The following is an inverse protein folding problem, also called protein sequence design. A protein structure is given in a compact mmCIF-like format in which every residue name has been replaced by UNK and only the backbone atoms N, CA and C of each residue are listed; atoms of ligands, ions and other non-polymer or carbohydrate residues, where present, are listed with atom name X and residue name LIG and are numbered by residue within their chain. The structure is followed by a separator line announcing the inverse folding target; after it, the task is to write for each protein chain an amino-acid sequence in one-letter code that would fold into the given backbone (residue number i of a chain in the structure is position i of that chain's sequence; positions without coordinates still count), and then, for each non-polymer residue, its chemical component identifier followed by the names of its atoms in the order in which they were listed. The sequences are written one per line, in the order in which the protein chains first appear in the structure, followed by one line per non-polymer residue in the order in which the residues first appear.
data_IF_366283180688
#
_entry.id   IF_366283180688
#
_cell.length_a   1.000
_cell.length_b   1.000
_cell.length_c   1.000
_cell.angle_alpha   90.00
_cell.angle_beta   90.00
_cell.angle_gamma   90.00
#
_symmetry.space_group_name_H-M   'P 1'
#
loop_
_entity.id
_entity.type
_entity.pdbx_description
1 polymer ?
#
# COMPACT_ATOMS: atom_id res chain seq x y z
N UNK A 1 18.78 8.74 9.66
CA UNK A 1 18.15 9.25 8.17
C UNK A 1 18.01 10.49 8.00
N UNK A 2 18.33 11.01 7.13
CA UNK A 2 17.78 12.33 6.93
C UNK A 2 16.85 12.81 6.59
N UNK A 3 16.38 13.74 6.62
CA UNK A 3 15.00 14.14 6.52
C UNK A 3 14.81 16.04 5.33
N UNK A 4 14.51 15.87 4.37
CA UNK A 4 15.02 16.75 3.34
C UNK A 4 13.71 17.05 2.87
N UNK A 5 13.95 18.79 2.37
CA UNK A 5 12.44 19.45 1.39
C UNK A 5 12.35 18.36 0.38
N UNK A 6 11.10 18.34 -0.11
CA UNK A 6 11.05 17.50 -1.59
C UNK A 6 11.41 17.83 -2.71
N UNK A 7 11.61 19.42 -3.28
CA UNK A 7 12.56 19.77 -3.91
C UNK A 7 13.39 19.49 -4.03
N UNK A 8 14.22 19.27 -3.11
CA UNK A 8 15.67 18.50 -3.18
C UNK A 8 15.96 17.33 -3.30
N UNK A 9 14.82 16.48 -2.94
CA UNK A 9 15.04 14.97 -3.12
C UNK A 9 15.79 14.07 -4.07
N UNK A 10 15.29 15.17 -5.53
CA UNK A 10 15.95 13.85 -6.56
C UNK A 10 17.12 14.49 -6.75
N UNK A 11 17.85 15.80 -6.40
CA UNK A 11 19.51 16.34 -6.49
C UNK A 11 20.07 15.72 -5.16
N UNK A 12 19.18 15.36 -4.24
CA UNK A 12 20.26 14.48 -2.89
C UNK A 12 20.08 13.31 -3.35
N UNK A 13 19.29 12.35 -3.72
CA UNK A 13 19.45 11.24 -3.94
C UNK A 13 20.21 11.30 -5.14
N UNK A 14 20.62 11.81 -6.73
CA UNK A 14 21.92 12.02 -7.52
C UNK A 14 22.93 12.07 -6.65
N UNK A 15 23.32 13.07 -5.84
CA UNK A 15 24.45 12.79 -5.06
C UNK A 15 24.67 11.73 -4.38
N UNK A 16 23.96 11.27 -3.48
CA UNK A 16 24.70 9.69 -2.76
C UNK A 16 24.91 9.15 -4.02
N UNK A 17 24.03 8.59 -5.57
CA UNK A 17 24.58 8.14 -6.61
C UNK A 17 26.20 8.04 -6.29
N UNK A 18 26.01 9.40 -6.67
CA UNK A 18 28.09 9.83 -7.01
C UNK A 18 28.56 9.74 -6.13
N UNK A 19 28.33 9.58 -4.71
CA UNK A 19 29.04 9.62 -3.57
C UNK A 19 29.18 7.98 -3.32
N UNK A 20 28.92 6.92 -4.30
CA UNK A 20 29.21 6.02 -4.55
C UNK A 20 27.90 4.85 -3.69
N UNK A 21 26.80 5.05 -3.22
CA UNK A 21 25.74 4.80 -2.97
C UNK A 21 25.01 4.01 -4.01
N UNK A 22 25.83 3.09 -5.17
CA UNK A 22 24.87 2.79 -6.53
C UNK A 22 24.21 1.49 -6.40
N UNK A 23 23.92 0.65 -4.89
CA UNK A 23 23.01 -0.30 -5.06
C UNK A 23 21.72 0.36 -4.87
N UNK A 24 20.29 0.36 -5.19
CA UNK A 24 19.14 0.53 -4.73
C UNK A 24 18.40 -0.66 -3.90
N UNK A 25 18.03 -0.43 -2.45
CA UNK A 25 17.48 -1.32 -1.52
C UNK A 25 15.87 -1.38 -1.95
N UNK A 26 15.55 0.48 -1.69
CA UNK A 26 13.98 0.29 -1.33
C UNK A 26 13.49 1.72 -1.75
N UNK A 27 12.20 1.84 -2.15
CA UNK A 27 11.61 2.91 -1.51
C UNK A 27 10.25 2.07 -1.06
N UNK A 28 9.66 3.38 -0.38
CA UNK A 28 8.63 2.96 0.71
C UNK A 28 8.18 3.98 0.74
N UNK A 29 6.42 4.15 1.25
CA UNK A 29 5.62 5.49 1.71
C UNK A 29 4.97 5.25 3.31
N UNK A 30 4.60 5.78 3.61
CA UNK A 30 4.47 5.58 5.08
C UNK A 30 3.61 7.36 5.36
N UNK A 31 2.00 6.74 5.47
CA UNK A 31 1.49 8.11 6.17
C UNK A 31 1.65 8.34 7.61
N UNK A 32 1.51 9.73 8.21
CA UNK A 32 2.11 9.95 9.04
C UNK A 32 1.23 10.88 9.49
N UNK A 33 0.44 10.74 10.70
CA UNK A 33 -0.58 11.42 11.43
C UNK A 33 0.47 12.56 11.76
N UNK A 34 0.29 13.91 11.83
CA UNK A 34 0.98 14.98 12.45
C UNK A 34 0.63 14.45 14.06
N UNK A 35 1.94 14.76 14.59
CA UNK A 35 2.24 14.67 16.19
C UNK A 35 0.91 15.64 16.80
N UNK A 36 0.27 15.19 17.44
CA UNK A 36 -0.86 15.28 18.33
C UNK A 36 -0.87 16.07 19.79
N UNK A 37 0.71 16.32 19.49
CA UNK A 37 1.34 16.87 20.75
C UNK A 37 1.69 18.49 20.47
N UNK A 38 1.80 18.94 19.07
CA UNK A 38 2.78 20.33 19.15
C UNK A 38 1.72 20.85 17.91
N UNK A 39 1.42 20.62 17.32
CA UNK A 39 -0.09 21.55 15.99
C UNK A 39 -1.24 21.23 16.30
N UNK A 40 -1.72 22.67 16.14
CA UNK A 40 -2.91 23.21 15.95
C UNK A 40 -3.62 22.72 14.54
N UNK A 41 -2.94 22.36 13.91
CA UNK A 41 -3.05 22.08 12.32
C UNK A 41 -2.42 20.83 11.37
N UNK A 42 -3.42 19.53 11.95
CA UNK A 42 -2.84 18.29 11.94
C UNK A 42 -3.42 18.08 10.22
N UNK A 43 -2.27 17.95 9.21
CA UNK A 43 -2.38 17.74 8.41
C UNK A 43 -1.36 16.63 8.03
N UNK A 44 -2.54 15.12 7.90
CA UNK A 44 -1.01 14.10 7.49
C UNK A 44 -0.45 14.03 6.48
N UNK A 45 1.19 13.24 6.67
CA UNK A 45 2.05 13.73 5.51
C UNK A 45 1.75 12.35 5.12
N UNK A 46 2.13 12.40 3.57
CA UNK A 46 3.31 10.74 3.68
C UNK A 46 4.57 10.96 4.09
N UNK A 47 5.20 10.23 4.35
CA UNK A 47 6.72 9.99 4.44
C UNK A 47 7.32 9.13 3.53
N UNK A 48 8.56 9.96 2.28
CA UNK A 48 8.34 9.16 1.17
C UNK A 48 10.18 8.36 2.12
N UNK A 49 10.48 7.22 1.84
CA UNK A 49 11.81 6.72 2.55
C UNK A 49 12.25 6.14 1.45
N UNK A 50 13.71 6.49 1.06
CA UNK A 50 14.42 5.99 0.21
C UNK A 50 15.70 5.46 0.95
N UNK A 51 16.24 3.84 0.79
CA UNK A 51 17.18 3.13 1.17
C UNK A 51 18.56 3.07 -0.03
N UNK A 52 19.66 3.59 -0.12
CA UNK A 52 20.69 3.08 -0.85
C UNK A 52 21.69 2.71 -0.23
N UNK A 53 22.69 1.34 -0.86
CA UNK A 53 23.84 0.87 -0.11
C UNK A 53 24.92 1.18 -0.82
N UNK A 54 26.26 0.93 -0.67
CA UNK A 54 27.50 0.95 -1.08
C UNK A 54 27.54 -0.52 -1.57
N UNK A 55 28.04 -0.50 -2.40
CA UNK A 55 28.19 -2.41 -3.08
C UNK A 55 29.83 -2.94 -2.13
N UNK A 56 30.11 -1.90 -1.88
CA UNK A 56 31.91 -2.82 -1.34
C UNK A 56 32.09 -2.81 -0.22
N UNK A 57 31.27 -1.71 0.80
CA UNK A 57 31.44 -1.38 1.80
C UNK A 57 30.54 -1.73 2.59
N UNK A 58 29.48 -2.41 2.42
CA UNK A 58 28.12 -2.43 3.10
C UNK A 58 27.31 -1.39 3.97
N UNK A 59 28.01 -0.19 3.99
CA UNK A 59 27.47 1.06 4.23
C UNK A 59 25.80 1.57 3.73
N UNK A 60 25.13 1.67 4.18
CA UNK A 60 23.82 2.37 3.87
C UNK A 60 23.32 3.61 4.04
N UNK A 61 22.88 4.28 3.37
CA UNK A 61 21.84 6.06 3.84
C UNK A 61 20.55 5.19 3.49
N UNK A 62 19.84 6.35 4.07
CA UNK A 62 18.63 6.62 3.89
C UNK A 62 17.91 7.62 4.34
N UNK A 63 17.62 7.70 3.31
CA UNK A 63 17.12 9.69 3.19
C UNK A 63 15.14 9.51 3.34
N UNK A 64 14.99 10.40 3.97
CA UNK A 64 13.49 10.66 3.15
C UNK A 64 12.33 12.27 3.10
N UNK A 65 11.64 12.56 2.70
CA UNK A 65 10.68 13.66 2.53
C UNK A 65 9.58 13.63 3.51
N UNK A 66 9.29 14.67 3.16
CA UNK A 66 7.08 14.78 3.54
C UNK A 66 6.79 15.44 2.31
N UNK A 67 5.70 14.84 2.05
CA UNK A 67 4.84 14.92 0.43
C UNK A 67 3.58 15.37 1.54
N UNK A 68 2.48 16.27 1.00
CA UNK A 68 1.36 16.56 1.03
C UNK A 68 0.39 15.29 0.83
N UNK A 69 -0.90 15.33 1.72
CA UNK A 69 -1.23 14.31 1.43
C UNK A 69 -2.96 14.60 0.57
N UNK A 70 -2.62 16.00 0.29
CA UNK A 70 -3.99 16.58 -0.42
C UNK A 70 -3.27 16.78 -2.14
N UNK A 71 -2.02 16.89 -2.31
CA UNK A 71 -0.97 17.03 -3.67
C UNK A 71 0.15 16.71 -3.99
N UNK A 72 -0.13 14.60 -3.34
CA UNK A 72 0.78 14.07 -3.36
C UNK A 72 1.75 13.98 -4.59
N UNK A 73 2.93 14.63 -4.45
CA UNK A 73 3.61 14.77 -5.86
C UNK A 73 5.58 14.79 -5.51
N UNK A 74 5.58 13.89 -6.08
CA UNK A 74 7.41 13.80 -6.06
C UNK A 74 7.89 13.33 -7.23
N UNK A 75 9.48 14.13 -7.27
CA UNK A 75 10.12 13.89 -8.61
C UNK A 75 10.53 12.38 -8.80
N UNK A 76 10.52 11.58 -9.64
CA UNK A 76 10.92 10.18 -9.82
C UNK A 76 12.36 10.23 -9.76
N UNK A 77 12.98 8.72 -8.86
CA UNK A 77 14.53 8.82 -9.18
C UNK A 77 14.49 7.92 -9.86
N UNK A 78 14.27 7.19 -11.27
CA UNK A 78 14.04 5.85 -12.32
C UNK A 78 15.38 6.37 -13.05
N UNK A 79 15.66 7.39 -13.10
CA UNK A 79 16.49 7.66 -14.08
C UNK A 79 17.89 7.68 -12.96
N UNK A 80 18.20 7.92 -11.98
CA UNK A 80 19.06 7.19 -11.23
C UNK A 80 19.01 6.00 -10.81
N UNK A 81 17.88 5.41 -9.83
CA UNK A 81 18.11 3.92 -9.85
C UNK A 81 16.99 3.27 -10.76
N UNK A 82 17.14 3.05 -11.79
CA UNK A 82 16.06 1.85 -12.56
C UNK A 82 14.86 0.94 -11.80
N UNK A 83 15.63 0.20 -11.01
CA UNK A 83 15.34 -0.06 -9.86
C UNK A 83 14.12 0.63 -9.06
N UNK A 84 13.69 1.29 -8.93
CA UNK A 84 12.85 2.32 -8.45
C UNK A 84 11.56 1.98 -9.35
N UNK A 85 11.41 1.86 -10.65
CA UNK A 85 10.64 2.24 -10.89
C UNK A 85 9.06 1.11 -10.63
N UNK A 86 9.72 -0.16 -9.85
CA UNK A 86 8.40 -1.09 -9.21
C UNK A 86 8.07 -0.35 -7.94
N UNK A 87 8.82 -0.04 -7.33
CA UNK A 87 8.58 1.09 -5.86
C UNK A 87 7.82 1.92 -5.69
N UNK A 88 7.87 2.45 -6.92
CA UNK A 88 7.24 4.09 -7.47
C UNK A 88 5.82 3.47 -8.20
N UNK A 89 5.81 2.60 -8.78
CA UNK A 89 4.88 2.33 -9.06
C UNK A 89 3.33 1.44 -8.29
N UNK A 90 4.30 0.93 -7.34
CA UNK A 90 3.61 0.55 -5.78
C UNK A 90 3.24 1.58 -4.87
N UNK A 91 3.81 2.21 -4.91
CA UNK A 91 3.59 3.54 -3.81
C UNK A 91 2.41 4.46 -4.41
N UNK A 92 2.49 4.40 -5.63
CA UNK A 92 1.30 5.13 -6.22
C UNK A 92 0.07 4.53 -6.16
N UNK A 93 0.26 3.44 -6.53
CA UNK A 93 -1.19 2.47 -6.29
C UNK A 93 -1.49 2.39 -4.64
N UNK A 94 -0.77 2.00 -3.83
CA UNK A 94 -1.01 2.08 -2.70
C UNK A 94 -1.86 3.24 -1.36
N UNK A 95 -0.70 4.26 -1.67
CA UNK A 95 -0.77 5.55 -1.46
C UNK A 95 -1.32 6.92 -2.26
N UNK A 96 -1.23 6.34 -3.55
CA UNK A 96 -1.99 7.46 -4.81
C UNK A 96 -0.98 9.15 -4.30
N UNK A 97 0.36 8.55 -4.49
CA UNK A 97 1.69 9.48 -4.92
C UNK A 97 1.62 9.54 -6.36
N UNK A 98 1.67 10.54 -7.42
CA UNK A 98 2.31 11.00 -8.06
C UNK A 98 4.13 11.13 -8.68
N UNK A 99 4.85 10.31 -9.00
CA UNK A 99 5.94 10.10 -9.50
C UNK A 99 6.23 10.86 -10.68
N UNK A 100 6.51 12.14 -10.74
CA UNK A 100 6.85 12.66 -11.58
C UNK A 100 8.06 12.68 -13.00
N UNK A 101 7.98 12.47 -13.87
CA UNK A 101 8.90 11.81 -14.52
C UNK A 101 8.58 10.03 -14.95
N UNK A 102 8.35 9.51 -13.73
CA UNK A 102 7.32 8.16 -13.97
C UNK A 102 6.44 7.93 -14.94
N UNK A 103 5.77 7.72 -15.53
CA UNK A 103 4.22 7.19 -15.92
C UNK A 103 3.55 6.16 -14.87
N UNK A 104 2.76 6.60 -14.13
CA UNK A 104 2.17 5.36 -13.46
C UNK A 104 1.07 4.17 -14.17
N UNK A 105 1.80 3.32 -14.51
CA UNK A 105 1.39 2.09 -15.07
C UNK A 105 0.54 0.93 -13.71
N UNK A 106 0.00 0.55 -14.24
CA UNK A 106 -0.98 -0.40 -12.97
C UNK A 106 0.00 -1.57 -12.88
N UNK A 107 0.49 -1.91 -11.48
CA UNK A 107 1.08 -2.89 -10.79
C UNK A 107 0.54 -3.92 -10.30
N UNK A 108 -0.31 -3.53 -9.55
CA UNK A 108 -0.72 -4.87 -8.45
C UNK A 108 -2.48 -4.77 -8.51
N UNK A 109 -3.12 -3.78 -9.00
CA UNK A 109 -4.47 -2.90 -8.76
C UNK A 109 -5.41 -3.01 -10.34
N UNK A 110 -6.42 -3.60 -10.07
CA UNK A 110 -7.05 -3.34 -11.57
C UNK A 110 -7.41 -1.41 -11.32
N UNK A 111 -7.38 -1.17 -12.59
CA UNK A 111 -7.99 0.00 -13.09
C UNK A 111 -8.94 1.19 -12.40
N UNK A 112 -10.16 -0.55 -11.79
CA UNK A 112 -11.48 0.51 -11.19
C UNK A 112 -11.56 0.09 -9.57
N UNK A 113 -10.30 -0.56 -8.90
CA UNK A 113 -9.85 -0.17 -7.59
C UNK A 113 -10.33 0.62 -6.47
N UNK A 114 -10.75 2.00 -6.97
CA UNK A 114 -10.92 2.97 -6.00
C UNK A 114 -9.41 3.29 -5.18
N UNK A 115 -9.96 4.22 -4.33
CA UNK A 115 -8.88 5.00 -3.25
C UNK A 115 -7.55 3.97 -3.04
N UNK A 116 -6.83 4.71 -2.93
CA UNK A 116 -5.30 3.63 -2.60
C UNK A 116 -5.50 2.86 -1.15
N UNK A 117 -5.48 1.91 -1.24
CA UNK A 117 -6.27 1.22 -0.22
C UNK A 117 -5.09 1.42 1.32
N UNK A 118 -3.81 1.69 1.00
CA UNK A 118 -3.16 2.01 2.59
C UNK A 118 -3.17 3.30 2.92
N UNK A 119 -4.12 3.87 2.60
CA UNK A 119 -4.25 5.59 3.23
C UNK A 119 -5.22 5.30 4.48
N UNK A 120 -5.05 5.88 5.32
CA UNK A 120 -5.16 5.63 6.39
C UNK A 120 -6.77 6.44 6.73
N UNK A 121 -7.28 7.10 6.01
CA UNK A 121 -8.54 7.56 5.52
C UNK A 121 -9.21 6.68 4.58
N UNK A 122 -9.09 5.38 4.32
CA UNK A 122 -9.66 4.56 3.27
C UNK A 122 -10.25 3.34 4.26
N UNK A 123 -11.54 3.35 4.54
CA UNK A 123 -12.07 2.46 5.24
C UNK A 123 -11.54 1.13 4.59
N UNK A 124 -11.05 -0.11 4.84
CA UNK A 124 -11.07 -1.25 4.32
C UNK A 124 -12.63 -1.64 3.76
N UNK A 125 -12.45 -2.04 2.81
CA UNK A 125 -14.06 -2.33 2.79
C UNK A 125 -14.71 -3.55 3.64
N UNK A 126 -15.62 -3.16 4.45
CA UNK A 126 -16.37 -4.38 5.88
C UNK A 126 -16.40 -5.30 5.34
N UNK A 127 -15.98 -6.20 5.61
CA UNK A 127 -16.58 -7.96 5.24
C UNK A 127 -18.12 -7.59 5.43
N UNK A 128 -18.29 -7.59 4.48
CA UNK A 128 -20.53 -8.06 5.25
C UNK A 128 -20.23 -9.13 5.69
N UNK A 129 -20.90 -8.50 6.47
CA UNK A 129 -21.14 -9.58 8.54
C UNK A 129 -22.37 -10.35 7.34
N UNK A 130 -21.68 -11.48 7.16
CA UNK A 130 -22.82 -12.50 6.59
C UNK A 130 -22.76 -13.19 7.55
N UNK A 131 -24.65 -13.25 8.07
CA UNK A 131 -24.35 -14.34 9.46
C UNK A 131 -24.06 -15.60 8.96
N UNK A 132 -23.02 -16.63 10.42
CA UNK A 132 -22.86 -17.88 9.99
C UNK A 132 -23.39 -18.80 9.87
N UNK A 133 -22.49 -19.60 8.02
CA UNK A 133 -23.93 -20.34 7.55
C UNK A 133 -23.98 -21.66 8.29
N UNK A 134 -23.82 -22.13 9.15
CA UNK A 134 -24.02 -22.95 9.93
C UNK A 134 -24.44 -22.13 11.66
N UNK A 135 -25.55 -23.46 12.16
CA UNK A 135 -25.60 -23.22 13.50
C UNK A 135 -24.29 -23.50 14.15
N UNK A 136 -23.80 -23.07 15.18
CA UNK A 136 -22.79 -23.19 15.83
C UNK A 136 -23.34 -25.03 16.40
N UNK A 137 -24.53 -25.21 17.52
CA UNK A 137 -24.65 -26.62 17.45
C UNK A 137 -26.27 -27.06 16.61
N UNK A 138 -26.23 -28.10 16.56
CA UNK A 138 -27.66 -28.85 15.89
C UNK A 138 -28.75 -28.50 17.16
N UNK A 139 -29.63 -27.59 16.77
CA UNK A 139 -30.36 -27.50 17.20
C UNK A 139 -31.41 -28.93 17.73
N UNK A 140 -31.63 -29.03 19.07
CA UNK A 140 -32.05 -30.37 19.32
C UNK A 140 -33.64 -29.87 19.20
N UNK A 141 -34.58 -29.77 18.69
CA UNK A 141 -36.25 -29.91 18.47
C UNK A 141 -36.50 -30.41 19.76
N UNK A 142 -37.41 -30.58 20.36
CA UNK A 142 -38.23 -30.62 21.61
C UNK A 142 -38.69 -32.22 21.40
N UNK A 143 -38.81 -32.41 19.85
CA UNK A 143 -38.83 -34.21 19.88
C UNK A 143 -37.79 -35.04 19.59
N UNK A 144 -36.68 -34.51 19.40
CA UNK A 144 -35.60 -35.39 19.82
C UNK A 144 -34.94 -35.82 18.75
N UNK A 145 -35.64 -35.42 17.56
CA UNK A 145 -34.92 -35.73 16.27
C UNK A 145 -34.18 -34.63 15.86
N UNK A 146 -32.69 -35.17 15.37
CA UNK A 146 -31.75 -34.28 14.81
C UNK A 146 -32.13 -33.82 13.33
N UNK A 147 -32.66 -32.43 13.41
CA UNK A 147 -32.80 -31.83 11.99
C UNK A 147 -31.71 -32.11 10.98
N UNK A 148 -31.78 -33.12 9.64
CA UNK A 148 -30.66 -33.12 9.16
C UNK A 148 -30.18 -32.45 8.74
N UNK A 149 -28.52 -32.14 8.72
CA UNK A 149 -28.18 -31.05 8.14
C UNK A 149 -28.58 -30.60 6.49
N UNK A 150 -29.57 -29.21 6.71
CA UNK A 150 -29.52 -28.68 5.23
C UNK A 150 -27.65 -28.62 4.54
N UNK A 151 -28.27 -29.57 3.70
CA UNK A 151 -27.03 -29.44 2.84
C UNK A 151 -26.07 -27.99 2.42
N UNK A 152 -25.14 -28.16 2.45
CA UNK A 152 -24.31 -27.49 2.72
C UNK A 152 -24.35 -26.88 1.06
N UNK A 153 -24.53 -25.90 0.92
CA UNK A 153 -24.86 -25.17 -0.32
C UNK A 153 -23.64 -24.51 -0.19
N UNK A 154 -22.67 -25.34 -1.46
CA UNK A 154 -21.40 -24.69 -1.58
C UNK A 154 -21.64 -22.76 -1.93
N UNK A 155 -21.11 -22.32 -0.62
CA UNK A 155 -21.34 -20.60 -0.95
C UNK A 155 -20.30 -20.53 -2.37
N UNK A 156 -20.34 -19.20 -2.89
CA UNK A 156 -19.52 -18.69 -3.91
C UNK A 156 -18.91 -18.31 -3.35
N UNK A 157 -17.37 -18.40 -3.68
CA UNK A 157 -16.06 -17.22 -3.03
C UNK A 157 -16.59 -16.16 -4.02
N UNK A 158 -16.58 -14.71 -3.01
CA UNK A 158 -16.52 -13.52 -3.48
C UNK A 158 -15.64 -13.58 -4.93
N UNK A 159 -16.13 -12.74 -6.10
CA UNK A 159 -15.28 -12.36 -7.13
C UNK A 159 -15.43 -13.70 -8.03
N UNK A 160 -16.22 -14.86 -7.85
CA UNK A 160 -16.31 -15.82 -8.65
C UNK A 160 -17.93 -15.75 -9.62
N UNK A 161 -17.58 -15.41 -10.62
CA UNK A 161 -18.90 -15.65 -11.92
C UNK A 161 -19.41 -16.83 -11.97
N UNK A 162 -21.14 -17.51 -12.24
CA UNK A 162 -22.11 -17.68 -11.68
C UNK A 162 -21.74 -18.69 -12.92
N UNK A 163 -21.11 -18.72 -13.76
CA UNK A 163 -20.62 -19.42 -15.15
C UNK A 163 -19.69 -20.31 -14.91
N UNK A 164 -19.13 -20.22 -14.25
CA UNK A 164 -17.39 -20.90 -13.85
C UNK A 164 -18.35 -22.00 -12.92
N UNK A 165 -19.59 -22.23 -12.34
CA UNK A 165 -19.81 -23.11 -11.29
C UNK A 165 -20.60 -24.63 -12.19
N UNK A 166 -21.03 -23.72 -13.38
CA UNK A 166 -21.96 -24.99 -14.10
C UNK A 166 -20.99 -25.85 -14.53
N UNK A 167 -20.63 -26.98 -14.07
CA UNK A 167 -20.04 -28.03 -14.26
C UNK A 167 -21.45 -29.36 -13.99
#
# INVERSE_FOLDING_TARGET
MEVIDAEDWQARVRQMDSDGFTFFDFLTVIERESDRRNSATQVPVLEVVVRVTEPDFGKSQALSTHVSVIDPRLASITEIYPGADWHERECAEMFGIEFAGNPTQALLRHENAGAPPLRKSVVLSTRVIVEWPGAAEPEIQDDGRKVGNASRRRQRPPGVPESWLQT
#
